data_IF_755692905743
#
_entry.id   IF_755692905743
#
_cell.length_a   1.000
_cell.length_b   1.000
_cell.length_c   1.000
_cell.angle_alpha   90.00
_cell.angle_beta   90.00
_cell.angle_gamma   90.00
#
_symmetry.space_group_name_H-M   'P 1'
#
loop_
_entity.id
_entity.type
_entity.pdbx_description
1 polymer ?
#
# COMPACT_ATOMS: atom_id res chain seq x y z
N UNK A 1 -1.10 7.30 3.03
CA UNK A 1 -0.61 8.44 2.01
C UNK A 1 -1.14 7.97 0.29
N UNK A 2 0.23 7.99 -0.38
CA UNK A 2 -0.01 7.16 -1.83
C UNK A 2 -0.49 6.37 -2.26
N UNK A 3 -0.36 4.97 -1.60
CA UNK A 3 -1.40 4.08 -1.88
C UNK A 3 -2.62 3.69 -1.44
N UNK A 4 -2.90 4.72 -0.28
CA UNK A 4 -4.33 5.23 0.30
C UNK A 4 -4.90 6.16 -0.70
N UNK A 5 -4.50 7.07 -1.40
CA UNK A 5 -4.87 8.23 -2.24
C UNK A 5 -5.26 7.48 -3.70
N UNK A 6 -4.53 6.62 -4.23
CA UNK A 6 -4.20 5.78 -5.88
C UNK A 6 -5.75 4.72 -5.44
N UNK A 7 -5.88 3.63 -4.07
CA UNK A 7 -6.89 3.28 -3.88
C UNK A 7 -7.81 3.90 -3.85
N UNK A 8 -8.29 4.90 -3.41
CA UNK A 8 -9.41 5.61 -3.02
C UNK A 8 -9.50 6.15 -4.38
N UNK A 9 -8.89 6.99 -5.25
CA UNK A 9 -8.80 7.59 -6.64
C UNK A 9 -9.58 6.59 -7.43
N UNK A 10 -9.40 5.11 -7.50
CA UNK A 10 -9.63 3.98 -8.12
C UNK A 10 -11.03 3.49 -7.84
N UNK A 11 -11.26 3.52 -6.06
CA UNK A 11 -12.13 2.23 -5.60
C UNK A 11 -13.29 3.36 -4.77
N UNK A 12 -14.05 4.34 -5.41
CA UNK A 12 -15.05 5.15 -4.53
C UNK A 12 -16.10 4.13 -3.77
N UNK A 13 -15.79 4.30 -2.42
CA UNK A 13 -16.95 3.06 -0.97
C UNK A 13 -16.02 1.58 -1.55
N UNK A 14 -14.65 2.11 -1.36
CA UNK A 14 -13.97 0.76 -1.32
C UNK A 14 -14.29 -0.65 0.05
N UNK A 15 -14.88 0.34 0.88
CA UNK A 15 -15.30 -0.54 1.91
C UNK A 15 -16.57 -1.64 1.76
N UNK A 16 -17.58 -1.71 0.32
CA UNK A 16 -18.47 -2.12 0.42
C UNK A 16 -17.91 -3.46 -1.08
N UNK A 17 -16.79 -2.35 -1.80
CA UNK A 17 -16.54 -3.87 -2.67
C UNK A 17 -15.33 -4.53 -2.23
N UNK A 18 -14.59 -4.29 -1.39
CA UNK A 18 -13.78 -4.79 -0.94
C UNK A 18 -13.18 -6.43 -0.61
N UNK A 19 -14.74 -6.84 -0.05
CA UNK A 19 -15.07 -8.43 -0.12
C UNK A 19 -14.38 -8.99 -1.52
N UNK A 20 -15.37 -8.63 -2.38
CA UNK A 20 -14.45 -9.24 -4.04
C UNK A 20 -13.12 -8.95 -4.46
N UNK A 21 -12.35 -8.02 -4.10
CA UNK A 21 -11.01 -7.75 -3.90
C UNK A 21 -10.12 -8.71 -3.09
N UNK A 22 -10.67 -8.62 -2.02
CA UNK A 22 -9.77 -9.08 -1.15
C UNK A 22 -10.26 -10.77 -0.79
N UNK A 23 -11.52 -10.75 -0.54
CA UNK A 23 -12.17 -11.71 0.41
C UNK A 23 -12.84 -11.52 1.60
N UNK A 24 -13.36 -12.23 1.31
CA UNK A 24 -14.60 -11.89 3.49
C UNK A 24 -13.79 -12.03 4.31
N UNK A 25 -12.89 -13.16 4.39
CA UNK A 25 -12.05 -13.09 5.78
C UNK A 25 -11.51 -12.16 6.01
N UNK A 26 -10.47 -11.34 4.70
CA UNK A 26 -9.13 -10.42 5.16
C UNK A 26 -10.08 -9.31 5.51
N UNK A 27 -11.55 -9.08 4.57
CA UNK A 27 -12.21 -7.59 5.00
C UNK A 27 -12.91 -7.98 6.63
N UNK A 28 -12.96 -8.66 7.11
CA UNK A 28 -13.66 -8.82 8.53
C UNK A 28 -12.61 -8.70 9.37
N UNK A 29 -11.39 -9.17 9.41
CA UNK A 29 -9.90 -8.69 10.31
C UNK A 29 -9.28 -7.29 9.80
N UNK A 30 -9.83 -6.57 8.67
CA UNK A 30 -9.97 -5.11 8.42
C UNK A 30 -10.32 -4.62 9.51
N UNK A 31 -11.76 -4.95 9.52
CA UNK A 31 -12.88 -4.25 9.97
C UNK A 31 -12.79 -4.27 12.18
N UNK A 32 -12.17 -5.22 12.02
CA UNK A 32 -11.75 -5.83 13.34
C UNK A 32 -10.69 -4.59 14.07
N UNK A 33 -9.42 -4.61 13.09
CA UNK A 33 -8.83 -3.83 13.24
C UNK A 33 -9.31 -2.19 13.18
N UNK A 34 -9.97 -2.08 12.39
CA UNK A 34 -10.97 -0.22 12.33
C UNK A 34 -11.44 -0.37 13.54
N UNK A 35 -12.14 -0.86 14.04
CA UNK A 35 -13.14 -1.08 15.22
C UNK A 35 -12.61 -1.02 16.44
N UNK A 36 -11.26 -1.51 16.52
CA UNK A 36 -9.93 -1.36 17.81
C UNK A 36 -9.41 -0.07 17.49
N UNK A 37 -9.04 0.79 16.70
CA UNK A 37 -8.31 1.62 16.53
C UNK A 37 -9.20 3.31 16.29
N UNK A 38 -10.41 2.77 15.69
CA UNK A 38 -11.66 3.75 16.10
C UNK A 38 -11.50 4.14 16.80
N UNK A 39 -11.72 3.69 18.31
CA UNK A 39 -12.14 3.61 19.85
C UNK A 39 -10.92 4.77 20.20
N UNK A 40 -9.91 4.78 19.43
CA UNK A 40 -9.15 5.53 20.31
C UNK A 40 -8.59 6.98 19.10
N UNK A 41 -8.92 7.32 17.91
CA UNK A 41 -8.93 7.93 16.61
C UNK A 41 -10.22 8.27 15.87
N UNK A 42 -10.56 9.49 15.94
CA UNK A 42 -11.73 9.99 15.84
C UNK A 42 -11.91 10.57 14.09
N UNK A 43 -10.43 10.60 13.57
CA UNK A 43 -10.24 10.72 12.44
C UNK A 43 -9.68 9.56 11.34
N UNK A 44 -9.66 8.28 11.94
CA UNK A 44 -8.97 7.25 11.62
C UNK A 44 -9.77 6.96 10.11
N UNK A 45 -9.76 6.31 9.10
CA UNK A 45 -10.51 6.27 8.17
C UNK A 45 -10.21 4.10 7.59
N UNK A 46 -10.83 3.64 7.14
CA UNK A 46 -10.73 2.05 7.09
C UNK A 46 -9.73 1.84 6.31
N UNK A 47 -9.66 2.98 5.20
CA UNK A 47 -8.68 2.28 4.50
C UNK A 47 -7.31 2.50 4.89
N UNK A 48 -6.96 3.63 5.76
CA UNK A 48 -5.82 3.30 7.04
C UNK A 48 -5.65 2.03 7.74
N UNK A 49 -6.50 1.26 7.82
CA UNK A 49 -6.46 0.07 8.51
C UNK A 49 -5.87 -0.92 7.59
N UNK A 50 -6.33 -1.30 6.43
CA UNK A 50 -5.78 -2.37 5.23
C UNK A 50 -4.42 -2.61 5.39
N UNK A 51 -4.12 -3.74 5.41
CA UNK A 51 -2.29 -3.96 6.09
C UNK A 51 -1.89 -4.02 4.04
N UNK A 52 -0.39 -3.84 3.93
CA UNK A 52 -0.31 -3.82 3.02
C UNK A 52 -0.14 -4.78 1.81
N UNK A 53 -0.63 -6.02 2.43
CA UNK A 53 -1.03 -7.57 1.92
C UNK A 53 -1.88 -7.14 1.18
N UNK A 54 -3.36 -6.44 1.60
CA UNK A 54 -4.27 -6.29 0.94
C UNK A 54 -4.71 -4.93 0.26
N UNK A 55 -3.78 -4.39 0.33
CA UNK A 55 -3.52 -2.91 -0.31
C UNK A 55 -3.10 -3.48 -1.98
N UNK A 56 -2.14 -4.53 -1.63
CA UNK A 56 -1.72 -5.30 -2.73
C UNK A 56 -2.35 -6.34 -3.51
N UNK A 57 -3.67 -6.49 -3.09
CA UNK A 57 -4.80 -7.50 -3.96
C UNK A 57 -5.42 -6.32 -4.56
N UNK A 58 -5.83 -5.23 -4.13
CA UNK A 58 -6.68 -4.12 -4.50
C UNK A 58 -6.33 -3.68 -5.51
N UNK A 59 -4.92 -3.43 -5.52
CA UNK A 59 -3.97 -2.81 -6.89
C UNK A 59 -3.74 -3.52 -7.44
N UNK A 60 -3.34 -4.76 -7.56
CA UNK A 60 -3.57 -6.10 -8.37
C UNK A 60 -4.41 -6.16 -9.26
N UNK A 61 -5.66 -5.42 -8.85
CA UNK A 61 -6.82 -6.05 -9.63
C UNK A 61 -7.25 -4.67 -10.11
N UNK A 62 -6.49 -3.23 -9.52
CA UNK A 62 -6.92 -2.04 -10.55
C UNK A 62 -5.82 -1.90 -11.77
N UNK A 63 -6.53 -1.75 -12.85
CA UNK A 63 -5.87 -1.93 -14.17
C UNK A 63 -5.06 -0.40 -14.76
N UNK A 64 -5.94 0.54 -13.90
CA UNK A 64 -5.45 2.01 -13.93
C UNK A 64 -4.13 2.39 -13.30
N UNK A 65 -4.21 1.23 -12.48
CA UNK A 65 -3.04 1.77 -11.10
C UNK A 65 -1.72 1.07 -12.02
N UNK A 66 -2.15 -0.25 -12.57
CA UNK A 66 -1.06 -1.03 -13.04
C UNK A 66 -0.20 0.42 -14.55
N UNK A 67 -1.19 0.60 -15.28
CA UNK A 67 -1.11 1.42 -16.15
C UNK A 67 -0.46 2.45 -16.09
N UNK A 68 -0.66 3.63 -15.11
CA UNK A 68 -0.03 4.37 -14.90
C UNK A 68 1.22 4.55 -14.32
N UNK A 69 1.72 2.99 -13.50
CA UNK A 69 3.29 3.14 -12.96
C UNK A 69 3.59 1.97 -13.89
N UNK A 70 3.14 1.35 -14.89
CA UNK A 70 4.15 0.58 -15.94
C UNK A 70 4.24 -0.63 -15.11
N UNK A 71 3.40 -1.56 -14.18
CA UNK A 71 3.33 -2.45 -13.87
C UNK A 71 2.67 -3.85 -14.10
N UNK A 72 3.24 -4.77 -14.53
CA UNK A 72 2.96 -5.97 -14.07
C UNK A 72 2.33 -6.22 -13.01
N UNK A 73 1.22 -7.54 -12.87
CA UNK A 73 0.94 -8.48 -11.96
C UNK A 73 1.92 -8.98 -11.03
N UNK A 74 2.93 -9.41 -11.86
CA UNK A 74 4.26 -10.16 -10.77
C UNK A 74 5.02 -8.63 -10.34
N UNK A 75 5.65 -8.03 -10.63
CA UNK A 75 6.25 -7.06 -10.64
C UNK A 75 6.09 -5.85 -9.69
N UNK A 76 4.57 -5.99 -9.47
CA UNK A 76 3.71 -5.18 -8.46
C UNK A 76 3.84 -5.74 -7.15
N UNK A 77 3.60 -7.21 -7.41
CA UNK A 77 3.53 -8.26 -6.23
C UNK A 77 4.70 -7.72 -5.52
N UNK A 78 5.85 -8.49 -6.53
CA UNK A 78 7.36 -8.19 -6.14
C UNK A 78 7.54 -6.91 -5.00
N UNK A 79 7.19 -5.46 -6.04
CA UNK A 79 7.64 -4.56 -5.47
C UNK A 79 6.74 -4.15 -3.96
N UNK A 80 5.61 -4.40 -3.84
CA UNK A 80 4.94 -3.84 -2.41
C UNK A 80 5.63 -5.10 -1.73
N UNK A 81 5.57 -6.23 -1.90
CA UNK A 81 6.20 -7.45 -0.77
C UNK A 81 7.53 -6.81 -0.55
N UNK A 82 8.20 -6.46 -1.31
CA UNK A 82 9.53 -5.90 -0.74
C UNK A 82 9.70 -4.84 -0.04
N UNK A 83 8.44 -3.76 -0.17
CA UNK A 83 8.22 -2.77 0.84
C UNK A 83 7.71 -3.10 1.96
N UNK A 84 6.99 -4.21 1.55
CA UNK A 84 6.11 -4.82 3.24
C UNK A 84 7.39 -5.36 3.66
N UNK A 85 8.39 -6.56 3.36
CA UNK A 85 9.63 -6.32 4.53
C UNK A 85 10.13 -5.60 4.50
N UNK A 86 10.65 -4.36 4.11
CA UNK A 86 11.51 -3.46 4.84
C UNK A 86 10.92 -2.75 5.40
N UNK A 87 9.28 -2.44 5.27
CA UNK A 87 8.59 -2.06 6.86
C UNK A 87 8.41 -2.99 7.61
N UNK A 88 8.61 -4.24 8.04
CA UNK A 88 8.65 -5.15 8.79
C UNK A 88 9.99 -5.45 9.55
N UNK A 89 10.81 -5.14 8.96
CA UNK A 89 12.51 -4.99 9.48
C UNK A 89 12.65 -3.70 10.24
N UNK A 90 11.94 -2.87 9.53
CA UNK A 90 12.33 -1.19 10.37
C UNK A 90 11.28 -1.37 11.42
N UNK A 91 9.79 -2.02 11.71
CA UNK A 91 9.34 -2.04 13.01
C UNK A 91 9.87 -3.19 13.95
N UNK A 92 10.66 -4.24 13.84
CA UNK A 92 11.33 -4.95 14.33
C UNK A 92 12.94 -5.24 14.97
N UNK A 93 13.66 -4.16 14.28
CA UNK A 93 14.91 -4.18 14.54
C UNK A 93 14.99 -2.87 15.15
N UNK A 94 15.09 -3.25 16.57
CA UNK A 94 15.80 -1.86 17.66
C UNK A 94 17.12 -1.80 17.60
N UNK A 95 17.48 -2.23 16.54
CA UNK A 95 19.43 -2.24 16.63
C UNK A 95 19.85 -3.25 15.79
N UNK A 96 19.74 -3.42 14.42
CA UNK A 96 20.46 -4.03 13.67
C UNK A 96 19.59 -4.52 11.87
N UNK A 97 19.82 -3.31 11.32
CA UNK A 97 19.15 -3.34 9.50
C UNK A 97 19.31 -4.47 8.83
N UNK A 98 20.48 -5.42 9.47
CA UNK A 98 21.15 -6.24 8.12
C UNK A 98 20.85 -7.64 8.53
N UNK A 99 19.56 -8.06 8.87
CA UNK A 99 19.89 -9.72 8.99
C UNK A 99 18.27 -10.55 8.45
N UNK A 100 17.33 -9.99 7.85
CA UNK A 100 16.71 -10.25 6.87
C UNK A 100 16.74 -10.56 5.06
N UNK A 101 17.35 -9.35 5.23
CA UNK A 101 17.90 -8.96 3.38
C UNK A 101 19.09 -8.40 3.37
N UNK A 102 19.74 -9.15 2.26
CA UNK A 102 21.12 -8.17 1.81
C UNK A 102 20.93 -7.22 1.51
N UNK A 103 21.90 -6.71 1.96
CA UNK A 103 22.19 -5.13 2.07
C UNK A 103 22.26 -4.51 1.09
N UNK A 104 22.44 -4.98 -0.22
CA UNK A 104 22.45 -4.84 -1.71
C UNK A 104 20.55 -4.86 -2.12
N UNK A 105 20.40 -5.46 -1.46
CA UNK A 105 18.65 -5.74 -1.85
C UNK A 105 18.08 -4.76 -0.95
N UNK A 106 18.29 -4.68 -0.02
CA UNK A 106 17.55 -3.98 0.72
C UNK A 106 17.73 -2.17 0.19
N UNK A 107 19.22 -1.75 -0.28
CA UNK A 107 19.17 -0.71 -0.75
C UNK A 107 18.50 -0.36 -2.39
N UNK A 108 18.69 -1.69 -2.73
CA UNK A 108 17.78 -1.33 -4.42
C UNK A 108 15.86 -1.14 -3.69
N UNK A 109 15.32 -2.29 -3.08
CA UNK A 109 14.21 -1.85 -2.93
C UNK A 109 13.59 -0.28 -2.37
N UNK A 110 14.78 0.42 -1.41
CA UNK A 110 14.52 1.32 -1.16
C UNK A 110 14.83 2.66 -1.94
N UNK A 111 15.79 2.26 -3.21
CA UNK A 111 15.72 3.77 -4.49
C UNK A 111 14.37 2.91 -4.54
N UNK A 112 14.06 1.94 -5.06
CA UNK A 112 12.83 1.43 -6.09
C UNK A 112 11.89 2.13 -5.16
N UNK A 113 11.53 2.47 -3.92
CA UNK A 113 10.26 2.80 -2.81
C UNK A 113 10.19 4.43 -3.12
N UNK A 114 11.29 4.79 -3.40
CA UNK A 114 12.13 6.33 -3.21
C UNK A 114 11.49 7.02 -4.85
N UNK A 115 11.80 6.06 -5.57
CA UNK A 115 11.45 6.43 -6.88
C UNK A 115 9.85 6.67 -7.50
N UNK A 116 9.32 5.31 -6.38
CA UNK A 116 7.76 5.72 -6.97
C UNK A 116 7.01 6.36 -5.69
N UNK A 117 7.36 7.00 -4.73
CA UNK A 117 7.10 7.83 -4.09
C UNK A 117 7.23 9.45 -4.71
N UNK A 118 8.62 10.03 -5.89
CA UNK A 118 8.49 11.11 -6.27
C UNK A 118 7.51 10.71 -7.32
N UNK A 119 7.49 9.84 -8.41
CA UNK A 119 6.85 9.79 -9.08
C UNK A 119 5.30 10.00 -8.96
N UNK A 120 5.18 9.30 -8.04
CA UNK A 120 3.17 9.34 -7.44
C UNK A 120 3.29 10.82 -7.17
N UNK A 121 4.21 11.31 -6.30
CA UNK A 121 3.63 12.35 -5.85
C UNK A 121 3.29 13.41 -6.97
N UNK A 122 4.62 13.79 -7.86
CA UNK A 122 4.33 14.52 -9.39
C UNK A 122 3.28 14.05 -9.91
N UNK A 123 2.59 12.98 -10.51
CA UNK A 123 1.62 12.55 -10.76
C UNK A 123 0.53 13.01 -10.12
N UNK A 124 -0.35 13.17 -8.60
CA UNK A 124 -0.48 13.45 -7.53
C UNK A 124 -0.70 15.24 -8.10
N UNK A 125 -0.06 16.07 -8.07
CA UNK A 125 0.54 17.50 -8.06
C UNK A 125 -0.33 18.20 -9.32
N UNK A 126 0.32 17.22 -10.61
CA UNK A 126 -0.25 17.21 -11.93
C UNK A 126 -1.95 17.03 -12.06
N UNK A 127 -2.54 16.25 -11.79
CA UNK A 127 -4.16 16.13 -11.58
C UNK A 127 -4.48 17.10 -10.96
N UNK A 128 -4.28 17.28 -9.82
CA UNK A 128 -4.28 18.84 -8.45
C UNK A 128 -4.75 20.01 -9.09
N UNK A 129 -3.54 20.31 -10.41
CA UNK A 129 -3.72 21.46 -11.15
C UNK A 129 -4.56 21.76 -12.27
N UNK A 130 -5.09 20.92 -12.28
CA UNK A 130 -6.21 20.45 -13.77
C UNK A 130 -7.37 21.22 -13.15
N UNK A 131 -7.76 21.28 -11.66
CA UNK A 131 -9.09 22.12 -11.29
C UNK A 131 -8.70 23.63 -10.52
#
# INVERSE_FOLDING_TARGET
MHLNYWINKFHINIHENLELLIGAERKIKAEEIFKLRKATNDDLTFLECLQFCDKKLVLKKTTEFKNIFKFSNSSLETFISNAEKIRNELSHNQNTITVGLGWDLFVKVLSRVESFLINSEARIDSECRIY
#
